data_IF_327702439949
#
_entry.id   IF_327702439949
#
_cell.length_a   1.000
_cell.length_b   1.000
_cell.length_c   1.000
_cell.angle_alpha   90.00
_cell.angle_beta   90.00
_cell.angle_gamma   90.00
#
_symmetry.space_group_name_H-M   'P 1'
#
loop_
_entity.id
_entity.type
_entity.pdbx_description
1 polymer ?
#
# COMPACT_ATOMS: atom_id res chain seq x y z
N UNK A 1 15.67 40.11 -3.46
CA UNK A 1 14.90 39.19 -3.77
C UNK A 1 15.14 37.93 -2.98
N UNK A 2 14.04 37.46 -2.83
CA UNK A 2 13.28 36.66 -1.89
C UNK A 2 13.79 35.09 -2.67
N UNK A 3 14.57 34.15 -1.68
CA UNK A 3 15.32 33.14 -2.61
C UNK A 3 14.01 32.09 -2.50
N UNK A 4 13.76 31.43 -3.75
CA UNK A 4 12.89 30.33 -4.19
C UNK A 4 13.21 29.68 -2.85
N UNK A 5 12.27 28.97 -1.68
CA UNK A 5 12.25 27.69 -0.87
C UNK A 5 12.74 26.68 -2.30
N UNK A 6 13.39 25.74 -1.24
CA UNK A 6 14.01 24.65 -1.58
C UNK A 6 13.28 23.40 -0.73
N UNK A 7 12.30 22.53 -1.77
CA UNK A 7 11.61 21.28 -1.20
C UNK A 7 12.72 20.38 -0.81
N UNK A 8 12.28 19.77 0.36
CA UNK A 8 13.18 18.79 1.01
C UNK A 8 12.74 17.41 1.36
N UNK A 9 12.44 16.57 1.22
CA UNK A 9 11.92 15.26 2.12
C UNK A 9 12.70 15.24 3.36
N UNK A 10 11.35 14.92 4.20
CA UNK A 10 11.73 14.82 5.78
C UNK A 10 11.24 13.50 6.23
N UNK A 11 10.86 13.17 5.63
CA UNK A 11 10.02 11.76 6.00
C UNK A 11 9.63 10.91 4.95
N UNK A 12 9.33 9.55 4.92
CA UNK A 12 9.00 8.78 4.18
C UNK A 12 9.00 7.21 4.75
N UNK A 13 7.15 7.07 4.18
CA UNK A 13 7.05 5.72 4.77
C UNK A 13 5.93 4.79 3.96
N UNK A 14 5.38 3.95 4.30
CA UNK A 14 4.44 2.97 3.28
C UNK A 14 4.14 1.78 4.11
N UNK A 15 3.35 1.30 3.86
CA UNK A 15 2.89 -0.24 3.74
C UNK A 15 2.76 -1.44 2.79
N UNK A 16 3.98 -2.15 1.90
CA UNK A 16 4.09 -2.65 1.07
C UNK A 16 3.91 -4.09 0.86
N UNK A 17 3.94 -4.85 0.20
CA UNK A 17 3.59 -6.61 0.19
C UNK A 17 4.90 -6.95 1.29
N UNK A 18 6.51 -6.46 1.49
CA UNK A 18 7.23 -6.74 2.07
C UNK A 18 7.32 -6.11 3.62
N UNK A 19 6.15 -5.56 3.79
CA UNK A 19 5.93 -4.12 5.37
C UNK A 19 5.99 -3.08 4.91
N UNK A 20 6.58 -2.64 6.14
CA UNK A 20 7.21 -1.20 6.38
C UNK A 20 8.10 -0.78 5.16
N UNK A 21 7.65 0.20 4.81
CA UNK A 21 8.23 0.96 3.87
C UNK A 21 9.69 2.29 4.60
N UNK A 22 9.45 2.81 6.04
CA UNK A 22 10.41 3.33 6.30
C UNK A 22 11.71 2.82 6.82
N UNK A 23 12.91 3.30 7.23
CA UNK A 23 13.96 2.65 7.47
C UNK A 23 14.63 1.80 6.64
N UNK A 24 14.20 2.02 5.39
CA UNK A 24 14.72 0.60 4.40
C UNK A 24 13.72 -0.70 4.69
N UNK A 25 13.10 -1.24 5.22
CA UNK A 25 12.25 -2.06 6.13
C UNK A 25 12.04 -2.91 4.77
N UNK A 26 11.54 -2.44 3.92
CA UNK A 26 10.64 -2.99 2.46
C UNK A 26 11.80 -3.88 1.80
N UNK A 27 13.06 -2.81 1.58
CA UNK A 27 14.28 -3.16 0.53
C UNK A 27 14.91 -4.33 1.37
N UNK A 28 15.08 -4.48 2.79
CA UNK A 28 15.72 -5.13 3.48
C UNK A 28 14.88 -7.18 2.82
N UNK A 29 13.90 -6.78 2.70
CA UNK A 29 13.30 -7.59 2.51
C UNK A 29 13.54 -8.37 0.90
N UNK A 30 13.76 -7.39 -0.17
CA UNK A 30 14.18 -7.94 -1.26
C UNK A 30 15.66 -8.38 -1.06
N UNK A 31 16.44 -7.88 -0.71
CA UNK A 31 18.05 -7.66 -0.55
C UNK A 31 18.42 -9.31 0.79
N UNK A 32 17.27 -9.92 1.17
CA UNK A 32 17.48 -10.27 2.30
C UNK A 32 18.60 -11.72 2.48
N UNK A 33 18.83 -12.35 1.68
CA UNK A 33 20.02 -13.44 1.28
C UNK A 33 21.41 -12.46 1.32
N UNK A 34 21.61 -11.02 1.46
CA UNK A 34 22.80 -10.18 0.80
C UNK A 34 22.93 -9.43 2.48
N UNK A 35 21.75 -9.11 3.40
CA UNK A 35 21.74 -8.67 4.72
C UNK A 35 22.30 -9.31 5.52
N UNK A 36 22.87 -8.04 6.75
CA UNK A 36 23.38 -8.42 7.80
C UNK A 36 22.03 -9.37 8.94
N UNK A 37 23.18 -10.34 9.60
CA UNK A 37 22.13 -10.32 10.84
C UNK A 37 21.16 -9.75 11.87
N UNK A 38 21.82 -8.27 11.84
CA UNK A 38 21.39 -7.73 12.50
C UNK A 38 19.79 -6.81 11.53
N UNK A 39 20.35 -6.63 10.45
CA UNK A 39 19.14 -6.19 9.53
C UNK A 39 18.09 -6.60 9.11
N UNK A 40 18.47 -8.34 9.20
CA UNK A 40 17.25 -9.25 9.19
C UNK A 40 16.64 -9.55 10.07
N UNK A 41 17.32 -9.46 11.64
CA UNK A 41 16.34 -9.18 12.87
C UNK A 41 15.16 -8.39 12.95
N UNK A 42 15.92 -6.93 12.45
CA UNK A 42 15.04 -5.81 12.74
C UNK A 42 13.87 -6.23 11.84
N UNK A 43 14.40 -6.53 10.27
CA UNK A 43 12.70 -6.42 9.44
C UNK A 43 12.17 -7.47 9.68
N UNK A 44 12.53 -8.60 10.46
CA UNK A 44 11.29 -9.62 11.22
C UNK A 44 10.77 -8.96 12.00
N UNK A 45 11.56 -8.76 12.73
CA UNK A 45 10.08 -7.53 14.11
C UNK A 45 9.65 -7.02 13.88
N UNK A 46 9.83 -5.73 12.93
CA UNK A 46 9.24 -4.98 12.37
C UNK A 46 7.88 -5.50 11.76
N UNK A 47 7.80 -6.74 11.10
CA UNK A 47 6.63 -7.30 9.77
C UNK A 47 5.99 -8.00 11.65
N UNK A 48 6.46 -8.62 12.15
CA UNK A 48 5.63 -9.02 13.54
C UNK A 48 4.83 -7.86 14.23
N UNK A 49 5.44 -7.20 14.47
CA UNK A 49 4.72 -5.80 15.37
C UNK A 49 3.73 -5.20 14.17
N UNK A 50 4.14 -5.00 13.05
CA UNK A 50 3.14 -4.16 12.06
C UNK A 50 1.46 -5.74 12.00
N UNK A 51 1.75 -6.59 12.29
CA UNK A 51 0.86 -7.60 12.19
C UNK A 51 0.94 -8.47 13.45
N UNK A 52 0.43 -7.30 14.31
CA UNK A 52 0.12 -7.44 15.56
C UNK A 52 0.57 -9.06 16.79
N UNK A 53 1.78 -9.48 16.10
CA UNK A 53 1.78 -10.75 16.52
C UNK A 53 2.95 -10.52 17.95
N UNK A 54 3.20 -9.39 17.96
CA UNK A 54 4.27 -9.26 19.54
C UNK A 54 3.22 -9.38 20.52
N UNK A 55 2.20 -9.62 20.60
CA UNK A 55 1.00 -10.05 21.67
C UNK A 55 0.69 -12.03 21.60
N UNK A 56 1.88 -12.57 20.98
CA UNK A 56 2.01 -13.53 20.62
C UNK A 56 2.81 -14.35 21.81
N UNK A 57 4.05 -13.16 22.04
CA UNK A 57 5.11 -13.58 22.84
C UNK A 57 4.38 -14.37 24.17
N UNK A 58 5.74 -15.42 24.79
CA UNK A 58 5.15 -15.92 25.98
C UNK A 58 5.86 -15.45 27.11
N UNK A 59 5.40 -15.49 28.24
CA UNK A 59 5.64 -14.81 29.23
C UNK A 59 7.99 -14.88 29.80
N UNK A 60 7.82 -16.08 29.48
CA UNK A 60 9.13 -16.52 29.26
C UNK A 60 10.16 -16.29 28.11
N UNK A 61 9.64 -15.98 26.91
CA UNK A 61 10.66 -15.96 25.95
C UNK A 61 10.69 -14.17 25.26
N UNK A 62 11.91 -14.59 24.79
CA UNK A 62 12.28 -13.20 24.43
C UNK A 62 11.98 -12.52 23.35
N UNK A 63 11.84 -11.24 23.01
CA UNK A 63 11.34 -10.96 21.43
C UNK A 63 12.24 -11.66 19.75
N UNK A 64 13.48 -11.39 20.64
CA UNK A 64 14.58 -11.92 19.83
C UNK A 64 14.47 -13.44 19.39
N UNK A 65 14.48 -14.62 20.32
CA UNK A 65 13.60 -15.65 20.41
C UNK A 65 12.57 -15.88 19.44
N UNK A 66 11.46 -15.13 19.63
CA UNK A 66 9.58 -15.70 18.63
C UNK A 66 10.33 -15.29 17.43
N UNK A 67 11.18 -14.13 17.48
CA UNK A 67 11.29 -13.32 15.76
C UNK A 67 12.09 -14.50 15.15
N UNK A 68 13.05 -15.11 15.44
CA UNK A 68 13.81 -16.67 15.26
C UNK A 68 12.83 -17.49 14.68
N UNK A 69 12.39 -18.14 15.68
CA UNK A 69 11.36 -19.01 15.67
C UNK A 69 9.97 -18.95 13.88
N UNK A 70 10.06 -17.27 14.27
CA UNK A 70 9.48 -16.75 13.02
C UNK A 70 9.44 -16.55 12.26
N UNK A 71 11.00 -16.49 11.38
CA UNK A 71 11.44 -16.00 10.60
C UNK A 71 10.81 -16.59 9.20
N UNK A 72 10.85 -17.93 9.07
CA UNK A 72 10.54 -18.62 7.92
C UNK A 72 8.84 -18.45 7.72
N UNK A 73 7.80 -18.01 8.49
CA UNK A 73 6.45 -18.04 8.98
C UNK A 73 6.38 -16.13 7.64
N UNK A 74 7.34 -15.89 8.04
CA UNK A 74 7.54 -14.01 7.82
C UNK A 74 7.74 -14.49 6.56
N UNK A 75 8.49 -14.47 5.87
CA UNK A 75 9.19 -14.96 4.61
C UNK A 75 8.41 -15.56 3.64
N UNK A 76 7.52 -16.57 4.24
CA UNK A 76 6.59 -17.16 2.98
C UNK A 76 5.61 -16.00 2.95
N UNK A 77 5.28 -15.44 3.88
CA UNK A 77 4.34 -14.56 3.77
C UNK A 77 4.38 -13.03 3.57
N UNK A 78 5.41 -12.76 3.17
CA UNK A 78 5.23 -11.46 2.61
C UNK A 78 6.01 -11.38 0.69
N UNK A 79 6.09 -10.55 0.28
CA UNK A 79 5.86 -10.37 -1.32
C UNK A 79 4.72 -10.47 -2.30
N UNK A 80 5.52 -11.45 -3.47
CA UNK A 80 4.39 -11.62 -3.93
C UNK A 80 3.94 -13.06 -3.88
N UNK A 81 2.52 -13.49 -3.84
CA UNK A 81 1.78 -14.94 -3.35
C UNK A 81 1.27 -14.88 -3.62
N UNK A 82 0.20 -16.83 -4.15
CA UNK A 82 -0.96 -16.99 -4.78
C UNK A 82 -1.95 -15.91 -4.17
N UNK A 83 -2.96 -15.65 -4.95
CA UNK A 83 -4.13 -15.37 -4.37
C UNK A 83 -5.24 -16.42 -4.50
N UNK A 84 -5.80 -15.91 -2.78
CA UNK A 84 -6.94 -17.34 -2.71
C UNK A 84 -8.32 -16.93 -3.41
N UNK A 85 -8.66 -17.55 -4.36
CA UNK A 85 -9.35 -17.19 -5.58
C UNK A 85 -10.93 -17.29 -4.76
N UNK A 86 -10.69 -18.65 -3.64
CA UNK A 86 -11.98 -18.17 -3.27
C UNK A 86 -12.87 -17.05 -2.30
N UNK A 87 -11.31 -16.58 -1.29
CA UNK A 87 -11.81 -15.00 -0.86
C UNK A 87 -12.32 -14.22 -1.79
N UNK A 88 -11.70 -14.28 -3.54
CA UNK A 88 -12.23 -13.00 -4.31
C UNK A 88 -13.31 -13.22 -4.56
N UNK A 89 -14.34 -14.85 -4.78
CA UNK A 89 -15.06 -15.06 -5.04
C UNK A 89 -16.10 -14.73 -4.16
N UNK A 90 -16.00 -14.53 -2.82
CA UNK A 90 -16.65 -14.51 -1.51
C UNK A 90 -17.34 -12.95 -1.64
N UNK A 91 -16.28 -12.18 -1.90
CA UNK A 91 -16.28 -10.67 -2.22
C UNK A 91 -16.90 -9.88 -3.18
N UNK A 92 -16.32 -10.93 -4.32
CA UNK A 92 -16.99 -10.19 -5.64
C UNK A 92 -17.77 -10.89 -6.14
N UNK A 93 -19.31 -11.15 -6.16
CA UNK A 93 -20.23 -11.64 -6.27
C UNK A 93 -20.81 -12.22 -7.73
N UNK A 94 -20.32 -11.19 -8.76
CA UNK A 94 -20.75 -11.37 -10.36
C UNK A 94 -19.40 -12.76 -11.05
N UNK A 95 -18.01 -12.49 -10.68
CA UNK A 95 -17.18 -12.81 -11.11
C UNK A 95 -17.27 -14.68 -10.69
N UNK A 96 -17.58 -15.48 -12.03
CA UNK A 96 -16.73 -16.61 -12.20
C UNK A 96 -15.76 -16.94 -13.02
N UNK A 97 -14.53 -15.64 -13.10
CA UNK A 97 -13.74 -16.02 -14.28
C UNK A 97 -12.56 -16.30 -13.20
N UNK A 98 -11.90 -17.30 -14.67
CA UNK A 98 -10.21 -17.74 -14.29
C UNK A 98 -9.31 -16.89 -14.70
N UNK A 99 -8.98 -16.23 -13.59
CA UNK A 99 -7.71 -15.55 -13.93
C UNK A 99 -6.58 -15.81 -14.07
N UNK A 100 -6.23 -15.86 -15.24
CA UNK A 100 -4.89 -15.61 -16.31
C UNK A 100 -3.59 -15.63 -15.48
N UNK A 101 -3.57 -14.73 -14.13
CA UNK A 101 -2.62 -14.76 -13.12
C UNK A 101 -3.21 -14.82 -11.83
N UNK A 102 -2.12 -15.69 -10.97
CA UNK A 102 -2.91 -15.95 -9.27
C UNK A 102 -2.33 -15.76 -8.76
N UNK A 103 -0.70 -14.75 -8.92
CA UNK A 103 0.04 -14.09 -8.24
C UNK A 103 -0.44 -12.71 -7.80
N UNK A 104 0.06 -12.02 -6.72
CA UNK A 104 -0.33 -11.10 -6.20
C UNK A 104 0.50 -9.87 -5.33
N UNK A 105 0.60 -8.91 -5.43
CA UNK A 105 1.70 -8.17 -4.03
C UNK A 105 0.20 -7.89 -2.91
N UNK A 106 0.10 -8.59 -1.82
CA UNK A 106 -0.57 -8.79 -0.54
C UNK A 106 0.22 -8.52 0.25
N UNK A 107 -0.45 -7.17 1.03
CA UNK A 107 -0.15 -6.86 2.21
C UNK A 107 0.32 -8.60 3.12
N UNK A 108 1.27 -7.78 4.37
CA UNK A 108 1.88 -9.19 5.26
C UNK A 108 0.76 -10.02 5.42
N UNK A 109 0.80 -11.08 6.36
CA UNK A 109 -0.53 -11.90 6.36
C UNK A 109 -0.86 -11.51 8.20
N UNK A 110 -1.83 -11.53 8.47
CA UNK A 110 -2.85 -10.90 9.78
C UNK A 110 -2.61 -9.25 9.25
N UNK A 111 -2.14 -8.59 8.41
CA UNK A 111 -2.39 -7.02 8.54
C UNK A 111 -3.34 -6.71 8.27
N UNK A 112 -4.34 -6.38 8.66
CA UNK A 112 -5.56 -5.43 8.46
C UNK A 112 -5.87 -3.98 9.08
N UNK A 113 -5.32 -2.89 7.98
CA UNK A 113 -5.54 -1.73 7.94
C UNK A 113 -6.54 -0.76 8.64
N UNK A 114 -7.72 -1.50 8.33
CA UNK A 114 -9.22 -1.09 9.22
C UNK A 114 -9.31 -1.42 10.93
N UNK A 115 -8.07 -2.52 11.26
CA UNK A 115 -7.77 -2.79 12.30
C UNK A 115 -6.90 -1.45 13.60
N UNK A 116 -5.94 -0.74 12.84
CA UNK A 116 -5.42 0.65 13.77
C UNK A 116 -6.10 1.55 13.50
N UNK A 117 -7.27 1.84 13.43
CA UNK A 117 -8.13 3.15 13.73
C UNK A 117 -9.61 2.83 13.63
N UNK A 118 -10.32 3.28 14.30
CA UNK A 118 -11.78 3.05 14.21
C UNK A 118 -12.56 3.58 12.72
N UNK A 119 -12.36 2.63 11.83
CA UNK A 119 -12.28 2.69 11.00
C UNK A 119 -13.66 1.36 9.98
N UNK A 120 -15.14 1.70 10.87
CA UNK A 120 -16.00 0.84 10.42
C UNK A 120 -16.41 1.40 8.96
N UNK A 121 -16.32 0.41 7.69
CA UNK A 121 -16.96 1.16 6.48
C UNK A 121 -15.75 2.11 5.73
N UNK A 122 -14.62 2.15 6.20
CA UNK A 122 -13.41 2.68 5.14
C UNK A 122 -13.15 1.68 4.28
N UNK A 123 -12.72 2.39 2.91
CA UNK A 123 -11.97 1.55 1.69
C UNK A 123 -10.43 0.94 2.37
N UNK A 124 -10.24 -0.08 1.55
CA UNK A 124 -8.77 -0.67 1.91
C UNK A 124 -7.60 0.03 1.81
N UNK A 125 -7.81 1.11 0.62
CA UNK A 125 -6.77 1.97 0.13
C UNK A 125 -6.75 2.92 1.37
N UNK A 126 -7.95 3.98 2.08
CA UNK A 126 -7.79 4.53 2.69
C UNK A 126 -7.36 4.55 3.87
N UNK A 127 -7.43 2.76 4.46
CA UNK A 127 -7.12 2.72 5.37
C UNK A 127 -5.40 2.32 5.51
N UNK A 128 -4.76 2.13 4.22
CA UNK A 128 -3.16 1.80 3.76
C UNK A 128 -2.88 3.08 3.92
N UNK A 129 -3.29 3.94 3.36
CA UNK A 129 -2.99 5.36 3.07
C UNK A 129 -2.89 6.09 4.77
N UNK A 130 -3.69 5.78 5.37
CA UNK A 130 -3.12 6.54 7.08
C UNK A 130 -2.26 5.69 7.84
N UNK A 131 -2.33 4.03 7.64
CA UNK A 131 -0.81 3.51 8.16
C UNK A 131 0.26 4.03 7.55
N UNK A 132 0.24 4.62 6.13
CA UNK A 132 1.36 4.75 5.37
C UNK A 132 2.17 6.25 5.83
N UNK A 133 1.20 6.93 6.19
CA UNK A 133 1.44 8.47 6.99
C UNK A 133 1.85 8.27 8.64
N UNK A 134 1.51 7.62 8.90
CA UNK A 134 1.65 6.77 10.38
C UNK A 134 3.33 6.62 10.20
N UNK A 135 3.95 5.73 9.29
CA UNK A 135 5.16 4.99 9.17
C UNK A 135 6.32 6.04 8.42
N UNK A 136 5.70 7.22 7.98
CA UNK A 136 6.20 8.15 7.15
C UNK A 136 6.55 9.52 8.60
N UNK A 137 5.53 9.68 9.56
CA UNK A 137 5.79 10.56 10.59
C UNK A 137 6.49 9.67 11.76
N UNK A 138 6.82 8.57 11.59
CA UNK A 138 7.74 7.73 12.42
C UNK A 138 9.20 8.14 11.58
N UNK A 139 8.93 7.69 10.58
CA UNK A 139 10.77 8.67 10.23
C UNK A 139 11.22 9.92 9.99
N UNK A 140 9.96 10.89 9.98
CA UNK A 140 10.70 12.13 10.31
C UNK A 140 11.56 12.94 11.21
N UNK A 141 11.46 11.72 12.55
CA UNK A 141 12.54 12.74 13.80
C UNK A 141 11.76 13.33 14.39
N UNK A 142 10.76 14.48 13.78
CA UNK A 142 9.99 14.66 14.40
C UNK A 142 8.00 15.19 14.80
N UNK A 143 7.65 16.01 15.81
CA UNK A 143 6.56 15.17 15.83
C UNK A 143 5.93 16.91 14.28
N UNK A 144 4.98 16.00 13.64
CA UNK A 144 4.55 16.84 12.49
C UNK A 144 2.85 17.37 12.43
N UNK A 145 2.55 17.08 13.95
CA UNK A 145 1.22 17.65 14.08
C UNK A 145 1.66 19.39 14.78
N UNK A 146 2.64 19.30 15.79
CA UNK A 146 2.96 20.38 16.89
C UNK A 146 4.03 21.37 15.51
N UNK A 147 4.63 20.55 14.25
CA UNK A 147 5.21 21.24 13.25
C UNK A 147 4.08 22.13 12.20
N UNK A 148 2.67 21.46 12.16
CA UNK A 148 1.70 21.79 11.77
C UNK A 148 1.35 23.01 12.49
N UNK A 149 1.05 23.18 13.69
CA UNK A 149 0.50 24.01 14.51
C UNK A 149 1.58 25.21 14.72
N UNK A 150 2.77 24.99 14.45
CA UNK A 150 4.14 26.17 14.44
C UNK A 150 3.74 26.97 13.27
N UNK A 151 3.79 26.45 12.35
CA UNK A 151 3.84 26.76 11.11
C UNK A 151 2.40 27.40 10.20
N UNK A 152 1.18 27.14 11.44
CA UNK A 152 -0.01 27.79 10.67
C UNK A 152 -1.02 26.31 9.92
N UNK A 153 -1.87 25.71 10.17
CA UNK A 153 -2.26 25.23 9.40
C UNK A 153 -2.85 25.19 8.08
N UNK A 154 -3.12 26.74 7.82
CA UNK A 154 -3.25 27.17 6.34
C UNK A 154 -1.85 27.01 5.50
N UNK A 155 -0.92 26.27 6.25
CA UNK A 155 0.59 26.23 6.01
C UNK A 155 0.65 25.26 5.51
N UNK A 156 -0.23 24.17 5.38
CA UNK A 156 -0.22 22.80 5.16
C UNK A 156 -0.95 22.17 4.13
N UNK A 157 -0.29 21.00 3.76
CA UNK A 157 -0.98 20.89 2.50
C UNK A 157 -1.26 19.07 1.98
N UNK A 158 -1.78 18.48 1.40
CA UNK A 158 -2.19 17.43 1.33
C UNK A 158 -2.60 16.66 0.12
N UNK A 159 -1.63 15.96 -1.15
CA UNK A 159 -1.96 15.62 -2.48
C UNK A 159 -1.84 14.06 -2.19
N UNK A 160 -2.89 13.33 -2.01
CA UNK A 160 -2.88 11.82 -1.62
C UNK A 160 -3.77 11.55 -2.30
N UNK A 161 -4.12 10.15 -3.21
CA UNK A 161 -5.68 9.52 -3.56
C UNK A 161 -5.02 8.23 -4.34
N UNK A 162 -5.64 7.79 -5.03
CA UNK A 162 -5.32 6.25 -6.20
C UNK A 162 -5.68 6.58 -7.66
N UNK A 163 -5.13 5.74 -7.89
CA UNK A 163 -4.74 5.98 -9.63
C UNK A 163 -6.18 5.23 -10.26
N UNK A 164 -6.20 4.52 -9.60
CA UNK A 164 -8.12 3.92 -10.04
C UNK A 164 -9.00 3.45 -9.11
N UNK A 165 -9.63 4.54 -8.79
CA UNK A 165 -10.91 4.96 -7.89
C UNK A 165 -11.05 3.54 -6.60
N UNK A 166 -11.10 4.19 -5.49
CA UNK A 166 -11.48 3.05 -4.66
C UNK A 166 -12.77 2.23 -4.84
N UNK A 167 -12.35 0.67 -5.56
CA UNK A 167 -13.23 -0.05 -5.84
C UNK A 167 -14.08 -1.52 -4.66
N UNK A 168 -13.76 -1.36 -3.64
CA UNK A 168 -13.90 -2.13 -2.41
C UNK A 168 -15.34 -2.24 -2.15
N UNK A 169 -16.10 -2.75 -1.34
CA UNK A 169 -17.37 -2.89 -1.11
C UNK A 169 -17.80 -1.87 -0.40
N UNK A 170 -17.16 -0.73 0.10
CA UNK A 170 -17.72 0.45 0.87
C UNK A 170 -17.16 1.96 0.28
N UNK A 171 -16.88 1.11 -1.17
CA UNK A 171 -16.66 2.44 -2.14
C UNK A 171 -17.18 1.81 -3.58
N UNK A 172 -16.70 1.64 -4.83
CA UNK A 172 -16.84 1.71 -6.16
C UNK A 172 -17.92 0.45 -6.29
N UNK A 173 -17.23 -0.47 -5.60
CA UNK A 173 -17.77 -1.95 -5.67
C UNK A 173 -19.03 -1.69 -5.08
N UNK A 174 -19.26 -1.26 -3.75
CA UNK A 174 -20.79 -1.52 -3.17
C UNK A 174 -21.74 -0.11 -3.92
N UNK A 175 -21.07 0.88 -4.25
CA UNK A 175 -22.41 1.39 -5.00
C UNK A 175 -22.65 0.51 -5.97
N UNK A 176 -22.10 0.27 -7.15
CA UNK A 176 -22.25 -0.68 -8.35
C UNK A 176 -23.10 -1.69 -8.04
N UNK A 177 -22.85 -2.78 -6.94
CA UNK A 177 -23.69 -3.85 -6.75
C UNK A 177 -24.38 -3.73 -6.10
N UNK A 178 -24.54 -2.70 -5.26
CA UNK A 178 -25.84 -2.76 -4.05
C UNK A 178 -26.83 -3.15 -4.62
N UNK A 179 -27.65 -2.60 -5.83
CA UNK A 179 -28.50 -2.15 -6.38
C UNK A 179 -29.03 -3.72 -6.91
N UNK A 180 -28.44 -4.10 -7.87
CA UNK A 180 -28.61 -5.86 -8.42
C UNK A 180 -28.49 -6.60 -7.58
N UNK A 181 -28.16 -6.64 -6.18
CA UNK A 181 -28.01 -7.61 -4.59
C UNK A 181 -29.32 -7.09 -4.05
N UNK A 182 -30.30 -5.98 -4.52
CA UNK A 182 -31.69 -5.62 -3.75
C UNK A 182 -31.14 -4.72 -2.36
N UNK A 183 -29.84 -4.66 -2.24
CA UNK A 183 -29.33 -3.75 -1.29
C UNK A 183 -29.43 -2.20 -1.36
N UNK A 184 -29.30 -1.57 -0.09
CA UNK A 184 -29.43 0.48 0.18
C UNK A 184 -27.61 0.51 0.00
N UNK A 185 -27.51 1.23 -0.81
CA UNK A 185 -26.10 1.92 -0.60
C UNK A 185 -25.69 2.55 0.34
N UNK A 186 -25.32 3.08 0.86
CA UNK A 186 -24.77 3.93 2.31
C UNK A 186 -24.42 5.03 1.80
N UNK A 187 -24.76 6.04 2.28
CA UNK A 187 -24.66 7.46 2.08
C UNK A 187 -23.21 7.94 1.52
N UNK A 188 -21.84 7.54 2.61
CA UNK A 188 -20.73 7.56 2.32
C UNK A 188 -20.14 6.68 0.84
N UNK A 189 -20.92 6.05 0.20
CA UNK A 189 -19.93 5.32 -0.47
C UNK A 189 -19.67 5.90 -1.41
N UNK A 190 -20.55 7.16 -2.20
CA UNK A 190 -19.81 8.25 -3.66
C UNK A 190 -18.89 8.34 -2.94
N UNK A 191 -19.04 9.23 -2.06
CA UNK A 191 -17.95 10.06 -1.21
C UNK A 191 -16.71 9.03 -1.13
N UNK A 192 -16.44 7.83 -0.99
CA UNK A 192 -15.50 6.70 -0.85
C UNK A 192 -15.02 6.50 -1.92
N UNK A 193 -15.47 6.41 -2.89
CA UNK A 193 -15.45 6.30 -4.31
C UNK A 193 -14.36 7.18 -4.85
N UNK A 194 -14.56 8.19 -4.66
CA UNK A 194 -13.32 9.78 -5.26
C UNK A 194 -12.40 9.29 -4.87
N UNK A 195 -11.30 9.31 -5.76
CA UNK A 195 -9.37 9.13 -5.72
C UNK A 195 -9.46 10.14 -4.62
N UNK A 196 -10.09 11.50 -4.80
CA UNK A 196 -9.10 12.30 -3.68
C UNK A 196 -9.67 12.37 -2.65
N UNK A 197 -10.43 11.44 -2.36
CA UNK A 197 -10.77 11.39 -0.69
C UNK A 197 -10.02 11.47 0.55
N UNK A 198 -8.78 10.44 -0.17
CA UNK A 198 -7.69 9.92 0.83
C UNK A 198 -7.21 11.70 1.22
N UNK A 199 -6.79 12.45 0.46
CA UNK A 199 -6.54 13.95 0.45
C UNK A 199 -6.79 15.01 1.87
N UNK A 200 -8.52 14.87 1.50
CA UNK A 200 -9.20 15.29 2.36
C UNK A 200 -9.47 14.69 3.74
N UNK A 201 -9.39 13.46 3.97
CA UNK A 201 -9.57 12.55 4.98
C UNK A 201 -8.47 12.87 5.94
N UNK A 202 -6.98 12.68 5.33
CA UNK A 202 -6.08 13.48 5.50
C UNK A 202 -5.78 14.54 6.34
N UNK A 203 -5.74 15.76 6.17
CA UNK A 203 -5.78 16.78 6.51
C UNK A 203 -7.13 16.83 7.43
N UNK A 204 -8.37 16.47 7.19
CA UNK A 204 -9.45 16.75 7.88
C UNK A 204 -9.12 15.53 9.71
N UNK A 205 -8.87 14.92 9.47
CA UNK A 205 -8.45 13.17 10.42
C UNK A 205 -7.31 13.31 11.52
N UNK A 206 -6.32 13.28 10.56
CA UNK A 206 -4.89 12.99 10.58
C UNK A 206 -4.32 14.12 10.69
N UNK A 207 -3.84 14.64 10.37
CA UNK A 207 -2.78 16.25 10.49
C UNK A 207 -3.74 17.26 10.96
N UNK A 208 -5.20 17.64 10.70
CA UNK A 208 -5.90 18.76 11.47
C UNK A 208 -5.35 20.10 10.26
N UNK A 209 -4.92 19.92 9.08
CA UNK A 209 -4.68 20.77 8.29
C UNK A 209 -5.60 21.72 7.59
N UNK A 210 -5.74 23.13 7.76
CA UNK A 210 -6.69 23.53 7.03
C UNK A 210 -6.26 24.41 5.57
N UNK A 211 -4.88 23.34 5.41
CA UNK A 211 -4.21 23.75 3.82
C UNK A 211 -4.96 23.17 2.62
N UNK A 212 -4.22 23.63 1.87
CA UNK A 212 -4.58 22.23 0.14
C UNK A 212 -4.79 21.54 0.57
N UNK A 213 -5.89 20.50 0.04
CA UNK A 213 -6.11 19.15 -0.56
C UNK A 213 -6.08 19.63 -2.12
N UNK A 214 -5.43 17.61 -2.40
CA UNK A 214 -5.76 17.58 -3.79
C UNK A 214 -5.60 16.42 -4.20
N UNK A 215 -5.59 16.04 -5.44
CA UNK A 215 -5.04 14.94 -5.70
C UNK A 215 -5.06 14.80 -7.15
N UNK A 216 -3.69 14.44 -8.20
CA UNK A 216 -3.45 14.91 -9.38
C UNK A 216 -3.55 12.87 -10.20
N UNK A 217 -4.08 12.56 -10.61
CA UNK A 217 -4.29 11.33 -11.47
C UNK A 217 -3.14 10.88 -12.61
N UNK A 218 -2.41 9.89 -12.53
CA UNK A 218 -1.34 9.59 -13.55
C UNK A 218 -1.41 8.35 -13.79
N UNK A 219 -2.34 7.44 -13.37
CA UNK A 219 -2.34 6.32 -13.41
C UNK A 219 -1.31 5.42 -12.39
N UNK A 220 -0.04 4.96 -12.83
CA UNK A 220 1.13 4.16 -12.42
C UNK A 220 2.39 5.48 -11.98
N UNK A 221 2.17 6.70 -12.32
CA UNK A 221 3.02 7.75 -11.80
C UNK A 221 2.04 8.44 -11.01
N UNK A 222 0.82 7.81 -10.32
CA UNK A 222 0.24 8.93 -9.66
C UNK A 222 0.94 9.83 -8.26
N UNK A 223 1.91 9.21 -7.42
CA UNK A 223 2.36 9.37 -6.93
C UNK A 223 3.76 10.48 -7.06
N UNK A 224 4.22 10.66 -8.10
CA UNK A 224 5.03 11.04 -8.75
C UNK A 224 4.02 12.54 -8.99
N UNK A 225 3.67 12.74 -9.73
CA UNK A 225 2.27 13.88 -9.97
C UNK A 225 1.59 14.52 -8.47
N UNK A 226 1.38 13.69 -7.43
CA UNK A 226 1.34 14.09 -6.72
C UNK A 226 2.45 14.74 -5.65
N UNK A 227 3.66 14.40 -6.06
CA UNK A 227 4.77 14.88 -5.49
C UNK A 227 5.38 15.96 -6.18
N UNK A 228 5.17 16.42 -7.37
CA UNK A 228 5.42 17.28 -8.24
C UNK A 228 4.26 18.64 -7.47
N UNK A 229 3.27 18.11 -7.50
CA UNK A 229 2.66 19.23 -6.52
C UNK A 229 2.81 19.61 -5.50
N UNK A 230 3.35 18.90 -4.74
CA UNK A 230 3.75 19.37 -3.40
C UNK A 230 4.92 20.51 -3.23
N UNK A 231 5.98 19.53 -4.47
CA UNK A 231 7.26 20.63 -4.85
C UNK A 231 6.39 22.02 -5.22
N UNK A 232 5.41 22.03 -6.28
CA UNK A 232 5.53 23.70 -6.76
C UNK A 232 4.65 24.56 -5.35
N UNK A 233 3.68 23.84 -4.39
CA UNK A 233 3.25 23.93 -3.46
C UNK A 233 4.27 25.11 -2.56
N UNK A 234 5.53 24.48 -2.18
CA UNK A 234 6.61 24.88 -1.17
C UNK A 234 7.01 26.04 -2.35
N UNK A 235 7.83 25.95 -3.17
CA UNK A 235 8.16 26.63 -4.17
C UNK A 235 7.50 28.14 -4.15
N UNK A 236 6.17 28.00 -4.54
CA UNK A 236 5.72 28.65 -4.36
C UNK A 236 5.31 29.56 -2.89
N UNK A 237 6.05 29.20 -2.25
CA UNK A 237 5.34 29.75 -0.70
C UNK A 237 3.81 29.48 -0.13
N UNK A 238 3.42 29.10 -0.76
CA UNK A 238 2.49 28.70 -0.01
C UNK A 238 1.51 27.88 1.17
N UNK A 239 2.77 26.84 0.91
CA UNK A 239 3.16 26.18 2.29
C UNK A 239 4.18 25.40 2.26
N UNK A 240 4.39 25.32 3.73
CA UNK A 240 5.33 25.01 4.62
C UNK A 240 6.12 23.42 4.26
N UNK A 241 4.67 22.88 4.68
CA UNK A 241 4.76 20.93 4.62
C UNK A 241 3.41 20.80 3.77
N UNK A 242 3.94 19.79 3.10
CA UNK A 242 3.19 18.81 2.17
C UNK A 242 3.00 17.55 2.00
N UNK A 243 2.03 16.94 2.74
CA UNK A 243 2.15 15.45 2.70
C UNK A 243 1.56 14.87 1.05
N UNK A 244 2.37 13.98 0.49
CA UNK A 244 2.69 13.78 -0.91
C UNK A 244 2.23 11.91 -1.31
N UNK A 245 1.49 11.51 -1.98
CA UNK A 245 1.51 10.15 -1.64
C UNK A 245 0.52 9.38 -3.11
N UNK A 246 0.35 8.67 -2.13
CA UNK A 246 -0.51 7.31 -3.43
C UNK A 246 -1.05 6.26 -2.48
N UNK A 247 -2.32 5.66 -3.00
CA UNK A 247 -2.30 4.06 -2.20
C UNK A 247 -2.93 3.03 -3.03
N UNK A 248 -3.19 2.05 -3.44
CA UNK A 248 -3.80 1.48 -4.27
C UNK A 248 -4.12 -0.27 -3.34
N UNK A 249 -5.16 -0.57 -3.07
CA UNK A 249 -6.06 -1.70 -2.89
C UNK A 249 -6.46 -2.69 -4.20
N UNK A 250 -6.19 -2.49 -5.14
CA UNK A 250 -6.44 -3.03 -6.15
C UNK A 250 -6.34 -4.66 -6.58
N UNK A 251 -6.15 -5.08 -5.73
CA UNK A 251 -6.26 -7.06 -5.75
C UNK A 251 -7.96 -7.33 -5.84
N UNK A 252 -8.50 -7.48 -6.90
CA UNK A 252 -10.00 -7.60 -7.25
C UNK A 252 -10.20 -7.79 -9.04
N UNK A 253 -11.24 -8.52 -9.41
CA UNK A 253 -11.23 -9.02 -10.19
C UNK A 253 -11.37 -7.56 -11.70
N UNK A 254 -12.15 -7.10 -11.55
CA UNK A 254 -12.12 -6.11 -12.43
C UNK A 254 -10.71 -5.59 -12.93
N UNK A 255 -9.79 -5.44 -11.49
CA UNK A 255 -8.36 -4.89 -11.91
C UNK A 255 -7.43 -6.24 -13.29
N UNK A 256 -7.51 -7.03 -12.86
CA UNK A 256 -7.03 -8.61 -13.46
C UNK A 256 -7.30 -8.66 -14.79
N UNK A 257 -9.19 -8.35 -15.10
CA UNK A 257 -9.34 -8.44 -15.89
C UNK A 257 -8.97 -7.37 -16.96
N UNK A 258 -9.24 -6.12 -16.59
CA UNK A 258 -8.79 -4.62 -17.40
C UNK A 258 -6.71 -4.84 -17.46
N UNK A 259 -6.12 -5.77 -16.81
CA UNK A 259 -4.81 -5.52 -16.95
C UNK A 259 -4.18 -6.71 -18.22
N UNK A 260 -5.07 -7.81 -18.06
CA UNK A 260 -5.12 -9.18 -18.88
C UNK A 260 -5.53 -8.60 -20.44
N UNK A 261 -6.80 -8.15 -20.39
CA UNK A 261 -6.77 -7.34 -21.32
C UNK A 261 -5.98 -6.47 -22.56
N UNK A 262 -5.35 -5.66 -21.08
CA UNK A 262 -4.19 -5.23 -22.17
C UNK A 262 -2.94 -5.82 -22.27
N UNK A 263 -2.74 -7.40 -22.21
CA UNK A 263 -1.71 -8.15 -22.38
C UNK A 263 -0.40 -8.11 -21.57
N UNK A 264 -0.73 -7.28 -20.62
CA UNK A 264 0.16 -6.30 -19.83
C UNK A 264 0.63 -7.79 -18.62
N UNK A 265 -0.14 -8.33 -18.09
CA UNK A 265 0.42 -9.23 -17.18
C UNK A 265 1.53 -10.17 -16.84
N UNK A 266 2.07 -10.97 -16.02
CA UNK A 266 2.50 -11.94 -15.80
C UNK A 266 1.99 -12.54 -15.43
N UNK A 267 1.74 -13.74 -16.26
CA UNK A 267 0.61 -14.89 -16.28
C UNK A 267 1.23 -16.09 -15.49
N UNK A 268 0.59 -17.12 -14.81
CA UNK A 268 0.89 -18.32 -14.42
C UNK A 268 1.91 -19.25 -15.56
N UNK A 269 1.48 -19.04 -16.50
CA UNK A 269 2.02 -19.61 -17.68
C UNK A 269 3.50 -18.80 -18.11
N UNK A 270 3.90 -17.46 -18.08
CA UNK A 270 4.84 -16.81 -17.92
C UNK A 270 5.88 -17.70 -17.17
N UNK A 271 5.40 -17.81 -15.81
CA UNK A 271 6.11 -18.00 -14.23
C UNK A 271 6.53 -19.18 -15.23
N UNK A 272 6.02 -20.25 -15.11
CA UNK A 272 6.24 -22.04 -15.89
C UNK A 272 7.24 -21.98 -16.58
N UNK A 273 7.07 -21.04 -17.71
CA UNK A 273 7.88 -21.11 -18.90
C UNK A 273 9.38 -20.38 -18.25
N UNK A 274 9.33 -19.61 -17.67
CA UNK A 274 10.87 -19.12 -16.77
C UNK A 274 11.33 -20.12 -16.05
N UNK A 275 10.65 -20.75 -15.25
CA UNK A 275 11.28 -21.69 -14.11
C UNK A 275 11.99 -23.03 -14.85
N UNK A 276 10.54 -23.35 -15.51
CA UNK A 276 11.05 -24.54 -16.64
C UNK A 276 12.83 -24.47 -17.60
N UNK A 277 12.62 -23.29 -17.94
CA UNK A 277 14.02 -22.52 -18.83
C UNK A 277 15.43 -22.67 -17.47
N UNK A 278 15.19 -22.19 -16.61
CA UNK A 278 16.05 -21.71 -15.37
C UNK A 278 16.65 -23.28 -14.55
N UNK A 279 15.96 -24.74 -14.90
CA UNK A 279 15.79 -25.93 -14.84
C UNK A 279 15.24 -25.36 -13.05
N UNK A 280 14.22 -24.80 -12.70
CA UNK A 280 13.88 -24.82 -11.76
C UNK A 280 12.23 -26.14 -11.66
N UNK A 281 12.13 -26.47 -10.36
CA UNK A 281 10.86 -27.33 -10.00
C UNK A 281 9.51 -27.02 -10.58
N UNK A 282 9.01 -28.04 -10.30
CA UNK A 282 7.23 -27.71 -11.63
C UNK A 282 6.14 -27.01 -10.20
N UNK A 283 6.73 -26.70 -9.08
CA UNK A 283 5.66 -26.42 -8.35
C UNK A 283 5.60 -24.45 -8.57
N UNK A 284 5.12 -23.47 -8.71
CA UNK A 284 5.07 -22.03 -9.47
C UNK A 284 5.75 -21.36 -7.99
N UNK A 285 6.53 -20.75 -7.92
CA UNK A 285 7.62 -19.76 -6.87
C UNK A 285 6.57 -18.52 -6.94
N UNK A 286 5.78 -17.93 -7.03
CA UNK A 286 5.24 -16.41 -6.67
C UNK A 286 5.91 -15.58 -6.18
N UNK A 287 7.01 -15.56 -5.36
CA UNK A 287 8.00 -14.29 -4.69
C UNK A 287 8.80 -14.29 -6.36
N UNK A 288 8.85 -15.28 -7.46
CA UNK A 288 9.35 -14.94 -8.90
C UNK A 288 8.24 -13.91 -9.66
N UNK A 289 7.36 -13.69 -9.21
CA UNK A 289 6.36 -13.23 -10.25
C UNK A 289 6.57 -11.42 -10.31
N UNK A 290 7.33 -11.01 -9.59
CA UNK A 290 7.28 -9.50 -9.87
C UNK A 290 9.48 -9.43 -10.01
N UNK A 291 9.60 -9.07 -11.53
CA UNK A 291 10.84 -9.64 -12.16
C UNK A 291 10.90 -7.98 -12.96
N UNK A 292 11.51 -6.96 -12.51
CA UNK A 292 11.90 -5.31 -12.95
C UNK A 292 13.16 -5.92 -13.95
N UNK A 293 12.81 -5.49 -15.57
CA UNK A 293 13.59 -5.48 -16.34
C UNK A 293 13.99 -7.03 -16.87
N UNK A 294 13.27 -7.89 -16.53
CA UNK A 294 13.62 -9.37 -16.98
C UNK A 294 12.72 -9.31 -18.69
N UNK A 295 12.86 -10.50 -19.07
CA UNK A 295 12.90 -11.28 -20.10
C UNK A 295 11.32 -11.78 -19.15
N UNK A 296 10.08 -12.28 -20.08
CA UNK A 296 9.14 -12.66 -20.04
C UNK A 296 8.46 -11.62 -18.28
N UNK A 297 9.46 -11.08 -17.97
CA UNK A 297 8.22 -9.78 -16.88
C UNK A 297 7.41 -9.35 -17.55
N UNK A 298 6.02 -8.93 -16.66
CA UNK A 298 5.12 -8.10 -16.62
C UNK A 298 4.54 -7.80 -15.44
N UNK A 299 3.47 -7.13 -15.73
CA UNK A 299 2.71 -6.10 -14.72
C UNK A 299 2.26 -7.17 -13.61
N UNK A 300 2.30 -7.08 -11.67
CA UNK A 300 1.65 -7.74 -10.86
C UNK A 300 1.00 -6.96 -9.82
N UNK A 301 -0.17 -7.48 -10.35
CA UNK A 301 -1.24 -6.73 -9.19
C UNK A 301 -0.94 -6.75 -7.67
N UNK A 302 -1.08 -4.97 -7.35
CA UNK A 302 -0.50 -5.29 -5.84
C UNK A 302 -1.57 -4.42 -5.15
N UNK A 303 -1.49 -4.20 -3.34
CA UNK A 303 -2.10 -3.26 -2.84
C UNK A 303 -0.33 -2.72 -2.17
N UNK A 304 -0.77 -1.91 -2.33
CA UNK A 304 0.74 -0.81 -2.01
C UNK A 304 0.30 0.86 -1.42
N UNK A 305 1.15 1.24 -0.36
CA UNK A 305 1.01 2.92 -0.45
C UNK A 305 2.63 2.82 -0.90
N UNK A 306 2.58 4.30 -1.29
CA UNK A 306 3.75 5.05 -1.63
C UNK A 306 3.66 6.45 -1.25
#
# INVERSE_FOLDING_TARGET
MSKTPIPCIVGFGGVTPAGRASHNLSHTRITYGLESEQNKKDYIKSVLSLCNMADEIGESQSFDKFAADKEHEVLKNTLVRKIDKEFIKEKFWCYDYDLPANGGGQLPFRLNPTEYYASRQHPKALGMAVMGIADAFSDCGFDVRKTIDKYGRDKSGCFAGCAVMNMDKFSGDGLMSSYPMGKRASSKTISFTLPEMTADFINAYVTGSLGISGHFIGACATSQYNMNAGVELIKSGKSELVIVGASEAIIMPPAFIGFDAMGAMTTDKRLKDLQTLLGEGEELDYTKYCRPFGDNAGLVVLSLIH
#
